data_IF_430613980691
#
_entry.id   IF_430613980691
#
_cell.length_a   1.000
_cell.length_b   1.000
_cell.length_c   1.000
_cell.angle_alpha   90.00
_cell.angle_beta   90.00
_cell.angle_gamma   90.00
#
_symmetry.space_group_name_H-M   'P 1'
#
loop_
_entity.id
_entity.type
_entity.pdbx_description
1 polymer ?
#
# COMPACT_ATOMS: atom_id res chain seq x y z
N UNK A 1 -35.85 -4.38 -2.07
CA UNK A 1 -34.47 -4.06 -1.40
C UNK A 1 -33.18 -4.25 -1.95
N UNK A 2 -32.80 -3.03 -1.87
CA UNK A 2 -31.83 -2.26 -2.88
C UNK A 2 -30.35 -3.08 -2.02
N UNK A 3 -30.04 -4.38 -2.14
CA UNK A 3 -28.61 -4.91 -2.28
C UNK A 3 -27.34 -4.04 -2.27
N UNK A 4 -27.15 -3.37 -1.01
CA UNK A 4 -25.89 -2.29 -1.01
C UNK A 4 -25.20 -3.36 -1.14
N UNK A 5 -24.39 -2.97 -2.67
CA UNK A 5 -22.95 -3.62 -3.59
C UNK A 5 -22.03 -3.60 -2.66
N UNK A 6 -21.36 -4.45 -2.08
CA UNK A 6 -19.99 -4.07 -0.91
C UNK A 6 -18.92 -3.69 -2.11
N UNK A 7 -18.28 -3.15 -1.67
CA UNK A 7 -17.46 -2.24 -2.25
C UNK A 7 -15.73 -2.51 -1.74
N UNK A 8 -14.97 -3.16 -2.67
CA UNK A 8 -13.42 -3.13 -2.94
C UNK A 8 -12.83 -1.86 -2.86
N UNK A 9 -11.73 -1.65 -1.91
CA UNK A 9 -11.22 -0.60 -1.05
C UNK A 9 -9.38 -1.19 -1.19
N UNK A 10 -8.79 0.12 -2.10
CA UNK A 10 -8.08 -0.36 -3.18
C UNK A 10 -6.42 1.18 -2.32
N UNK A 11 -5.72 -0.20 -1.92
CA UNK A 11 -4.31 0.80 -1.23
C UNK A 11 -3.20 1.13 -2.38
N UNK A 12 -3.25 2.07 -2.75
CA UNK A 12 -2.49 2.00 -3.75
C UNK A 12 -0.38 2.79 -3.52
N UNK A 13 0.26 1.98 -4.31
CA UNK A 13 1.61 2.24 -4.25
C UNK A 13 1.74 3.75 -4.35
N UNK A 14 2.91 4.23 -4.04
CA UNK A 14 3.32 5.66 -4.38
C UNK A 14 3.29 7.48 -4.32
N UNK A 15 3.18 6.95 -2.82
CA UNK A 15 2.85 8.17 -2.34
C UNK A 15 2.89 10.06 -2.99
N UNK A 16 4.99 9.61 -2.62
CA UNK A 16 5.95 10.72 -3.19
C UNK A 16 6.26 10.39 -4.57
N UNK A 17 6.62 9.00 -4.81
CA UNK A 17 7.02 8.20 -6.18
C UNK A 17 6.53 8.73 -6.73
N UNK A 18 5.45 9.10 -7.20
CA UNK A 18 4.12 9.62 -8.38
C UNK A 18 3.04 10.26 -8.10
N UNK A 19 3.63 11.14 -7.46
CA UNK A 19 2.61 12.51 -7.66
C UNK A 19 2.27 12.99 -8.75
N UNK A 20 2.86 12.94 -9.63
CA UNK A 20 2.60 13.48 -11.19
C UNK A 20 1.57 12.71 -11.95
N UNK A 21 1.10 11.08 -11.20
CA UNK A 21 0.35 10.54 -11.59
C UNK A 21 -0.95 10.48 -11.02
N UNK A 22 -0.45 10.77 -9.98
CA UNK A 22 -1.79 10.93 -8.98
C UNK A 22 -2.40 12.45 -9.38
N UNK A 23 -1.73 13.42 -9.92
CA UNK A 23 -1.99 14.69 -9.81
C UNK A 23 -2.98 14.83 -11.12
N UNK A 24 -3.11 13.58 -11.78
CA UNK A 24 -3.43 13.37 -13.82
C UNK A 24 -4.76 12.53 -13.16
N UNK A 25 -4.46 11.54 -12.34
CA UNK A 25 -5.06 10.28 -12.56
C UNK A 25 -6.69 10.42 -11.47
N UNK A 26 -6.61 11.74 -10.09
CA UNK A 26 -7.59 11.36 -8.99
C UNK A 26 -8.47 12.74 -9.82
N UNK A 27 -8.05 13.50 -10.17
CA UNK A 27 -9.16 13.87 -11.33
C UNK A 27 -10.11 13.68 -12.03
N UNK A 28 -9.30 12.92 -12.95
CA UNK A 28 -10.28 11.86 -13.78
C UNK A 28 -10.92 10.66 -13.02
N UNK A 29 -10.36 9.86 -12.43
CA UNK A 29 -11.03 9.49 -11.41
C UNK A 29 -12.64 9.92 -10.58
N UNK A 30 -12.51 11.13 -10.07
CA UNK A 30 -13.43 11.72 -9.86
C UNK A 30 -14.06 12.30 -10.94
N UNK A 31 -14.34 12.78 -11.93
CA UNK A 31 -14.74 14.02 -12.74
C UNK A 31 -15.67 12.55 -13.74
N UNK A 32 -14.91 11.63 -14.15
CA UNK A 32 -15.39 10.55 -15.23
C UNK A 32 -15.69 9.27 -14.41
N UNK A 33 -15.99 9.09 -13.44
CA UNK A 33 -17.00 7.97 -12.16
C UNK A 33 -17.07 6.57 -13.66
N UNK A 34 -18.05 6.82 -14.37
CA UNK A 34 -18.65 6.09 -15.05
C UNK A 34 -17.40 5.01 -16.00
N UNK A 35 -15.83 5.25 -15.97
CA UNK A 35 -14.32 4.84 -16.76
C UNK A 35 -14.69 3.70 -15.57
N UNK A 36 -14.65 3.79 -14.38
CA UNK A 36 -14.18 2.88 -13.48
C UNK A 36 -15.29 2.04 -12.45
N UNK A 37 -14.92 0.85 -12.01
CA UNK A 37 -15.91 0.29 -11.77
C UNK A 37 -16.67 0.69 -10.65
N UNK A 38 -18.14 0.36 -10.72
CA UNK A 38 -18.89 1.37 -9.14
C UNK A 38 -18.64 0.67 -7.82
N UNK A 39 -17.97 -0.42 -7.76
CA UNK A 39 -17.93 -1.20 -6.81
C UNK A 39 -16.31 -1.26 -6.34
N UNK A 40 -15.61 -0.04 -7.32
CA UNK A 40 -14.09 0.30 -6.85
C UNK A 40 -13.91 1.58 -6.04
N UNK A 41 -13.05 1.53 -4.75
CA UNK A 41 -12.84 2.92 -3.91
C UNK A 41 -11.21 2.71 -4.00
N UNK A 42 -10.69 4.40 -4.01
CA UNK A 42 -9.59 4.71 -3.65
C UNK A 42 -9.23 4.72 -1.62
N UNK A 43 -8.87 3.81 -1.04
CA UNK A 43 -8.85 4.35 0.50
C UNK A 43 -7.78 4.44 0.73
N UNK A 44 -6.62 4.30 0.29
CA UNK A 44 -4.96 4.81 0.71
C UNK A 44 -4.58 4.78 -0.25
N UNK A 45 -3.61 5.98 -0.42
CA UNK A 45 -2.14 5.90 -1.44
C UNK A 45 -1.08 6.04 -0.08
N UNK A 46 0.03 4.99 -0.04
CA UNK A 46 0.95 4.94 0.49
C UNK A 46 2.49 5.35 -0.15
N UNK A 47 3.36 5.26 0.91
CA UNK A 47 4.97 5.73 0.05
C UNK A 47 5.38 6.09 1.29
N UNK A 48 6.75 6.34 0.87
CA UNK A 48 7.55 7.32 1.82
C UNK A 48 8.77 8.22 1.51
N UNK A 49 9.19 9.48 1.63
CA UNK A 49 10.00 10.18 0.69
C UNK A 49 11.51 9.60 0.95
N UNK A 50 12.45 10.18 0.33
CA UNK A 50 13.79 9.18 -0.30
C UNK A 50 14.51 9.86 1.72
N UNK A 51 15.43 9.18 2.14
CA UNK A 51 16.39 9.47 3.24
C UNK A 51 15.34 9.35 4.57
N UNK A 52 14.61 8.27 4.33
CA UNK A 52 13.70 8.40 5.57
C UNK A 52 13.90 7.06 6.77
N UNK A 53 14.56 7.41 7.43
CA UNK A 53 15.52 5.91 8.75
C UNK A 53 14.63 5.32 8.70
N UNK A 54 13.33 5.55 9.30
CA UNK A 54 12.03 4.64 9.06
C UNK A 54 11.75 3.81 8.05
N UNK A 55 12.02 4.15 6.90
CA UNK A 55 11.68 3.62 5.38
C UNK A 55 11.84 1.98 5.23
N UNK A 56 11.20 1.32 4.48
CA UNK A 56 11.79 -0.35 4.94
C UNK A 56 10.89 -0.59 3.46
N UNK A 57 11.08 -1.87 3.12
CA UNK A 57 10.13 -2.64 2.23
C UNK A 57 11.27 -2.71 1.13
N UNK A 58 10.83 -2.46 -0.37
CA UNK A 58 11.04 -1.90 -1.22
C UNK A 58 10.67 -1.04 -1.21
N UNK A 59 11.68 0.25 -1.39
CA UNK A 59 12.00 1.49 -1.36
C UNK A 59 11.76 2.41 -3.00
N UNK A 60 11.07 2.91 -2.57
CA UNK A 60 10.70 3.78 -4.12
C UNK A 60 11.68 4.92 -3.93
N UNK A 61 11.71 5.71 -4.84
CA UNK A 61 12.65 7.25 -5.08
C UNK A 61 11.94 8.19 -5.02
N UNK A 62 11.44 8.47 -4.26
CA UNK A 62 10.22 10.22 -4.44
C UNK A 62 10.60 10.94 -3.70
N UNK A 63 10.75 12.62 -3.93
CA UNK A 63 11.16 13.55 -3.51
C UNK A 63 10.84 14.53 -3.32
N UNK A 64 8.98 14.15 -3.55
CA UNK A 64 7.98 15.41 -3.62
C UNK A 64 7.87 16.16 -2.45
N UNK A 65 7.61 17.68 -2.04
CA UNK A 65 7.10 18.20 -1.47
C UNK A 65 6.01 17.23 -0.27
N UNK A 66 6.11 17.15 0.99
CA UNK A 66 5.40 16.04 1.77
C UNK A 66 3.55 17.02 1.89
N UNK A 67 4.07 18.28 2.29
CA UNK A 67 2.70 18.96 2.34
C UNK A 67 1.63 19.32 1.10
N UNK A 68 2.40 19.80 -0.79
CA UNK A 68 2.10 19.47 -1.56
C UNK A 68 1.25 17.99 -1.95
N UNK A 69 1.97 16.95 -1.60
CA UNK A 69 1.31 15.18 -1.35
C UNK A 69 0.42 15.10 -0.65
N UNK A 70 0.61 15.49 0.45
CA UNK A 70 -0.50 15.19 1.37
C UNK A 70 -1.45 16.36 1.23
N UNK A 71 -1.83 17.33 1.06
CA UNK A 71 -2.89 18.71 -0.05
C UNK A 71 -3.68 17.99 -0.79
N UNK A 72 -3.23 17.18 -1.78
CA UNK A 72 -3.43 16.77 -3.42
C UNK A 72 -4.45 15.18 -2.38
N UNK A 73 -3.75 14.55 -1.93
CA UNK A 73 -4.53 13.06 -1.71
C UNK A 73 -5.40 13.52 -0.83
N UNK A 74 -5.31 14.46 0.28
CA UNK A 74 -6.65 14.87 1.18
C UNK A 74 -8.06 15.13 0.61
N UNK A 75 -7.54 16.44 -0.35
CA UNK A 75 -8.41 16.74 -1.30
C UNK A 75 -9.80 16.03 -1.78
N UNK A 76 -9.31 14.61 -1.96
CA UNK A 76 -9.89 13.77 -3.00
C UNK A 76 -10.06 13.05 -1.72
N UNK A 77 -10.05 13.56 -0.59
CA UNK A 77 -10.99 12.36 0.59
C UNK A 77 -9.96 10.92 0.41
N UNK A 78 -8.99 10.83 0.30
CA UNK A 78 -8.03 9.12 0.51
C UNK A 78 -6.97 9.55 1.37
N UNK A 79 -6.73 8.78 1.91
CA UNK A 79 -5.74 8.68 3.47
C UNK A 79 -4.43 8.61 3.00
N UNK A 80 -3.50 9.55 3.18
CA UNK A 80 -2.25 9.11 2.85
C UNK A 80 -1.55 8.53 3.78
N UNK A 81 -0.31 6.97 3.90
CA UNK A 81 0.11 6.39 4.87
C UNK A 81 1.32 6.60 4.27
N UNK A 82 2.40 6.68 5.41
CA UNK A 82 3.55 6.75 5.54
C UNK A 82 4.28 4.99 5.61
N UNK A 83 5.47 4.65 5.10
CA UNK A 83 5.62 3.60 4.66
C UNK A 83 6.92 3.32 5.99
N UNK A 84 6.54 3.25 6.78
CA UNK A 84 7.78 3.21 8.45
C UNK A 84 8.01 1.71 8.50
N UNK A 85 8.29 0.97 7.49
CA UNK A 85 8.34 -0.57 7.85
C UNK A 85 10.15 -1.15 7.83
N UNK A 86 10.63 -0.11 8.35
CA UNK A 86 11.99 -0.76 8.63
C UNK A 86 12.17 -1.50 9.90
N UNK A 87 12.57 -2.86 9.51
CA UNK A 87 12.79 -4.31 10.85
C UNK A 87 13.80 -3.63 11.73
N UNK A 88 14.79 -3.12 11.41
CA UNK A 88 16.17 -3.50 12.13
C UNK A 88 16.35 -1.91 13.13
N UNK A 89 14.83 -1.68 13.31
CA UNK A 89 15.06 -0.18 14.18
C UNK A 89 15.84 0.12 15.91
N UNK A 90 16.57 1.00 16.24
CA UNK A 90 16.69 0.89 17.26
C UNK A 90 16.28 2.01 18.45
N UNK A 91 16.34 2.29 19.05
CA UNK A 91 15.65 3.43 20.08
C UNK A 91 16.77 4.87 19.89
N UNK A 92 17.98 4.88 18.93
CA UNK A 92 18.51 5.78 18.90
C UNK A 92 17.76 6.39 17.40
N UNK A 93 17.29 5.57 16.52
CA UNK A 93 16.47 6.15 15.06
C UNK A 93 15.15 6.69 15.46
N UNK A 94 14.68 6.39 17.12
CA UNK A 94 13.19 6.94 16.77
C UNK A 94 13.33 9.04 17.15
N UNK A 95 14.50 9.03 17.08
CA UNK A 95 15.01 10.69 17.31
C UNK A 95 14.97 11.35 16.21
N UNK A 96 14.90 10.58 14.72
CA UNK A 96 14.83 11.10 13.55
C UNK A 96 14.33 12.37 12.82
N UNK A 97 14.65 13.66 12.94
CA UNK A 97 13.81 14.45 12.99
C UNK A 97 13.09 14.10 11.40
N UNK A 98 13.20 14.01 10.23
CA UNK A 98 12.63 14.10 8.95
C UNK A 98 11.24 12.88 9.24
N UNK A 99 11.89 11.53 9.90
CA UNK A 99 10.79 10.58 10.47
C UNK A 99 9.31 11.53 11.07
N UNK A 100 10.17 12.12 12.46
CA UNK A 100 9.09 13.01 13.17
C UNK A 100 8.32 14.15 12.65
N UNK A 101 8.87 14.68 11.55
CA UNK A 101 8.54 15.92 11.03
C UNK A 101 7.55 15.48 10.56
N UNK A 102 7.10 14.37 9.21
CA UNK A 102 6.53 13.48 9.00
C UNK A 102 5.63 13.06 9.63
N UNK A 103 5.37 12.58 10.24
CA UNK A 103 4.47 11.95 11.53
C UNK A 103 3.63 13.68 11.96
N UNK A 104 4.43 14.35 12.10
CA UNK A 104 3.73 15.99 12.99
C UNK A 104 2.63 16.30 11.59
N UNK A 105 2.94 16.28 10.73
CA UNK A 105 2.40 16.76 9.28
C UNK A 105 1.28 16.13 8.93
N UNK A 106 1.29 14.60 8.92
CA UNK A 106 0.28 13.27 8.56
C UNK A 106 -0.60 13.68 9.72
N UNK A 107 -0.05 13.59 10.66
CA UNK A 107 -1.05 14.00 12.04
C UNK A 107 -2.22 15.02 12.06
N UNK A 108 -1.55 16.29 11.63
CA UNK A 108 -2.15 17.70 11.67
C UNK A 108 -3.13 17.46 10.50
N UNK A 109 -2.69 17.37 9.61
CA UNK A 109 -3.13 17.00 8.01
C UNK A 109 -5.03 16.68 8.44
N UNK A 110 -4.72 15.70 9.31
CA UNK A 110 -6.07 15.06 9.87
C UNK A 110 -6.78 15.85 10.18
N UNK A 111 -6.70 17.09 10.87
CA UNK A 111 -7.29 18.14 11.69
C UNK A 111 -7.52 18.69 10.64
N UNK A 112 -7.29 19.40 9.89
CA UNK A 112 -7.01 20.50 9.03
C UNK A 112 -8.94 20.54 7.86
N UNK A 113 -9.16 19.61 7.50
CA UNK A 113 -10.29 18.80 6.85
C UNK A 113 -10.98 20.00 7.24
N UNK A 114 -11.88 21.01 6.68
CA UNK A 114 -13.18 21.60 6.84
C UNK A 114 -13.99 21.42 7.90
N UNK A 115 -14.74 21.88 8.41
CA UNK A 115 -15.48 22.07 9.76
C UNK A 115 -16.68 21.24 8.91
N UNK A 116 -16.89 20.35 8.22
CA UNK A 116 -17.56 19.71 7.60
C UNK A 116 -17.16 18.29 8.38
N UNK A 117 -17.67 17.34 9.13
CA UNK A 117 -17.46 16.01 9.25
C UNK A 117 -16.87 15.32 9.13
N UNK A 118 -15.66 15.07 8.00
CA UNK A 118 -15.53 14.63 6.76
C UNK A 118 -13.71 14.34 6.77
N UNK A 119 -12.63 14.78 7.98
CA UNK A 119 -11.24 14.99 8.08
C UNK A 119 -11.01 13.24 7.70
N UNK A 120 -10.09 12.95 6.86
CA UNK A 120 -10.01 11.60 6.20
C UNK A 120 -8.83 11.43 7.64
N UNK A 121 -8.57 10.66 8.38
CA UNK A 121 -7.53 9.63 9.02
C UNK A 121 -6.37 9.58 7.89
N UNK A 122 -4.97 9.97 8.44
CA UNK A 122 -3.32 9.41 7.83
C UNK A 122 -3.15 8.48 8.66
N UNK A 123 -2.40 7.39 7.74
CA UNK A 123 -1.85 6.47 8.54
C UNK A 123 -0.23 6.37 8.64
N UNK A 124 0.00 4.89 9.50
CA UNK A 124 1.45 4.52 9.21
C UNK A 124 1.29 3.16 8.97
N UNK A 125 2.62 2.46 7.82
CA UNK A 125 2.68 1.26 7.91
C UNK A 125 3.91 1.12 8.77
N UNK A 126 3.64 0.16 9.62
CA UNK A 126 4.75 -0.25 10.32
C UNK A 126 5.21 -1.86 10.64
N UNK A 127 6.22 -2.00 10.42
CA UNK A 127 6.89 -3.44 10.85
C UNK A 127 7.25 -3.36 12.79
N UNK A 128 8.40 -2.53 12.90
CA UNK A 128 8.51 -2.44 13.88
C UNK A 128 8.08 -2.30 15.38
N UNK A 129 7.92 -3.25 16.49
CA UNK A 129 7.34 -3.49 17.75
C UNK A 129 7.70 -1.63 17.98
N UNK A 130 8.81 -1.50 18.47
CA UNK A 130 9.26 -0.27 19.36
C UNK A 130 9.02 0.94 18.56
N UNK A 131 8.47 1.16 17.06
CA UNK A 131 8.06 2.15 16.53
C UNK A 131 6.44 1.90 16.23
N UNK A 132 5.55 0.53 16.82
CA UNK A 132 4.58 0.85 17.39
C UNK A 132 4.17 1.50 18.41
N UNK A 133 5.04 1.26 19.62
CA UNK A 133 4.96 1.93 21.13
C UNK A 133 5.15 3.19 20.43
N UNK A 134 6.03 4.12 19.64
CA UNK A 134 6.62 5.22 19.89
C UNK A 134 5.60 5.90 19.02
N UNK A 135 4.96 5.84 18.32
CA UNK A 135 3.75 6.22 17.32
C UNK A 135 2.61 6.78 18.21
N UNK A 136 1.89 5.51 18.63
CA UNK A 136 1.28 5.39 20.15
C UNK A 136 0.94 6.41 21.03
N UNK A 137 2.80 6.45 21.01
CA UNK A 137 2.87 7.57 22.29
C UNK A 137 3.16 9.24 21.84
N UNK A 138 3.68 9.48 20.32
CA UNK A 138 3.64 10.70 20.13
C UNK A 138 2.98 10.94 19.05
N UNK A 139 2.42 9.82 18.38
CA UNK A 139 0.90 10.33 17.33
C UNK A 139 0.07 9.75 16.96
N UNK A 140 -1.11 9.92 17.75
CA UNK A 140 -1.71 9.38 18.43
C UNK A 140 -3.11 9.16 17.59
N UNK A 141 -2.95 10.13 16.86
CA UNK A 141 -4.34 10.43 15.81
C UNK A 141 -4.08 9.48 14.28
N UNK A 142 -2.38 8.96 14.07
CA UNK A 142 -2.19 8.41 13.16
C UNK A 142 -2.70 6.72 13.46
N UNK A 143 -3.45 6.33 12.53
CA UNK A 143 -3.82 4.81 12.44
C UNK A 143 -2.36 4.22 12.13
N UNK A 144 -2.42 2.98 12.38
CA UNK A 144 -1.27 1.99 12.24
C UNK A 144 -1.65 0.79 11.63
N UNK A 145 -0.86 0.31 10.23
CA UNK A 145 -1.07 -0.29 9.59
C UNK A 145 -0.10 -1.63 9.87
N UNK A 146 -0.05 -3.51 9.82
CA UNK A 146 0.84 -4.11 10.43
C UNK A 146 0.85 -4.71 8.53
N UNK A 147 2.82 -4.31 8.26
CA UNK A 147 3.29 -4.46 6.90
C UNK A 147 3.01 -5.82 7.04
N UNK A 148 3.12 -6.05 5.86
CA UNK A 148 3.64 -7.92 5.10
C UNK A 148 5.22 -7.50 5.17
N UNK A 149 6.13 -6.50 5.44
CA UNK A 149 7.28 -7.19 6.24
C UNK A 149 7.52 -8.09 6.86
N UNK A 150 6.85 -8.11 7.91
CA UNK A 150 6.80 -9.38 8.94
C UNK A 150 6.76 -10.60 8.62
N UNK A 151 6.51 -10.96 7.17
CA UNK A 151 6.34 -12.08 6.44
C UNK A 151 5.73 -13.06 7.13
N UNK A 152 4.63 -12.74 7.66
CA UNK A 152 3.42 -13.61 8.63
C UNK A 152 2.77 -14.87 7.60
N UNK A 153 3.71 -16.05 7.66
CA UNK A 153 3.12 -16.91 6.78
C UNK A 153 2.54 -18.11 7.51
N UNK A 154 2.68 -18.27 9.00
CA UNK A 154 1.64 -18.99 9.33
C UNK A 154 0.42 -18.57 9.77
N UNK A 155 -0.44 -19.04 9.83
CA UNK A 155 -1.82 -18.53 9.54
C UNK A 155 -2.28 -18.29 10.92
N UNK A 156 -1.78 -19.20 12.11
CA UNK A 156 -2.55 -18.74 13.66
C UNK A 156 -1.44 -17.27 14.13
N UNK A 157 0.08 -17.42 13.79
CA UNK A 157 0.16 -16.02 13.70
C UNK A 157 -0.10 -14.62 13.01
N UNK A 158 -0.93 -15.09 11.51
CA UNK A 158 -1.20 -13.96 11.56
C UNK A 158 -2.36 -13.79 11.68
N UNK A 159 -3.47 -14.76 12.58
CA UNK A 159 -4.74 -14.66 13.17
C UNK A 159 -4.45 -14.05 14.40
N UNK A 160 -3.24 -13.93 15.31
CA UNK A 160 -2.92 -13.30 16.46
C UNK A 160 -2.80 -11.80 16.19
N UNK A 161 -2.04 -11.81 14.87
CA UNK A 161 -1.86 -10.69 14.45
C UNK A 161 -3.12 -9.53 14.00
N UNK A 162 -4.20 -10.41 13.98
CA UNK A 162 -5.56 -9.58 13.45
C UNK A 162 -6.58 -9.26 14.37
N UNK A 163 -6.04 -10.07 15.79
CA UNK A 163 -6.48 -9.11 17.22
C UNK A 163 -6.21 -8.36 17.55
N UNK A 164 -4.96 -7.95 16.96
CA UNK A 164 -4.35 -6.94 17.74
C UNK A 164 -5.12 -5.15 17.44
N UNK A 165 -5.25 -4.50 18.62
CA UNK A 165 -6.56 -3.16 18.57
C UNK A 165 -5.73 -2.21 18.17
N UNK A 166 -4.59 -2.19 18.44
CA UNK A 166 -3.05 -1.10 17.69
C UNK A 166 -3.62 -0.80 16.01
N UNK A 167 -3.51 -2.46 15.61
CA UNK A 167 -3.99 -2.15 13.95
C UNK A 167 -5.24 -1.66 13.31
N UNK A 168 -5.03 -0.87 12.50
CA UNK A 168 -6.28 -0.87 11.67
C UNK A 168 -6.59 -1.84 10.29
N UNK A 169 -5.54 -2.12 9.76
CA UNK A 169 -5.04 -3.28 8.51
C UNK A 169 -3.84 -3.73 9.31
N UNK A 170 -3.84 -5.44 8.42
CA UNK A 170 -3.14 -6.27 8.62
C UNK A 170 -2.55 -6.64 7.33
N UNK A 171 -1.66 -6.51 6.96
CA UNK A 171 -1.15 -7.16 5.70
C UNK A 171 -0.41 -8.37 5.45
N UNK A 172 -1.26 -9.72 5.41
CA UNK A 172 -0.70 -10.89 5.46
C UNK A 172 0.73 -11.03 4.50
N UNK A 173 1.38 -12.18 4.75
CA UNK A 173 2.29 -12.47 3.70
C UNK A 173 1.62 -13.47 2.33
N UNK A 174 1.72 -12.57 1.00
CA UNK A 174 1.07 -12.73 0.06
C UNK A 174 0.92 -14.79 -0.22
N UNK A 175 1.43 -15.61 0.48
CA UNK A 175 1.52 -17.15 0.37
C UNK A 175 0.25 -17.33 1.31
N UNK A 176 -0.48 -16.51 2.22
CA UNK A 176 -1.63 -16.50 2.60
C UNK A 176 -3.16 -16.10 1.84
N UNK A 177 -2.77 -15.90 1.02
CA UNK A 177 -4.10 -15.05 -0.41
C UNK A 177 -4.93 -16.02 -0.41
N UNK A 178 -4.42 -17.26 -0.76
CA UNK A 178 -5.56 -18.66 -1.33
C UNK A 178 -5.59 -19.45 -0.12
N UNK A 179 -5.49 -19.40 0.82
CA UNK A 179 -6.12 -19.75 1.81
C UNK A 179 -6.89 -20.06 2.43
N UNK A 180 -8.62 -20.28 1.36
CA UNK A 180 -9.52 -19.64 1.94
C UNK A 180 -9.88 -20.22 2.70
N UNK A 181 -9.84 -21.54 3.18
CA UNK A 181 -10.71 -22.44 4.80
C UNK A 181 -10.40 -21.41 6.06
N UNK A 182 -8.98 -21.29 5.49
CA UNK A 182 -8.60 -20.76 7.14
C UNK A 182 -9.07 -19.30 7.17
N UNK A 183 -8.88 -18.33 6.37
CA UNK A 183 -9.18 -17.21 6.27
C UNK A 183 -10.89 -16.90 6.24
N UNK A 184 -11.78 -17.83 6.24
CA UNK A 184 -12.69 -18.28 5.98
C UNK A 184 -13.30 -18.49 7.72
N UNK A 185 -12.60 -18.86 8.93
CA UNK A 185 -12.33 -18.62 9.95
C UNK A 185 -12.52 -17.76 10.76
N UNK A 186 -12.01 -16.13 10.34
CA UNK A 186 -11.58 -14.89 10.51
C UNK A 186 -13.36 -14.28 11.28
N UNK A 187 -13.41 -13.65 12.31
CA UNK A 187 -14.44 -12.98 12.91
C UNK A 187 -14.85 -12.08 10.88
N UNK A 188 -16.01 -11.84 11.40
CA UNK A 188 -16.43 -10.28 10.49
C UNK A 188 -15.47 -8.94 10.34
N UNK A 189 -15.42 -8.47 11.52
CA UNK A 189 -14.21 -7.90 12.30
C UNK A 189 -13.16 -8.11 12.33
N UNK A 190 -12.65 -9.35 12.23
CA UNK A 190 -11.49 -9.25 11.55
C UNK A 190 -10.80 -9.57 9.67
N UNK A 191 -11.72 -9.96 9.06
CA UNK A 191 -12.35 -9.64 7.95
C UNK A 191 -11.74 -8.33 7.07
N UNK A 192 -12.13 -7.36 8.00
CA UNK A 192 -12.45 -6.15 7.75
C UNK A 192 -10.78 -5.27 7.80
N UNK A 193 -10.19 -5.89 8.93
CA UNK A 193 -9.10 -5.76 9.12
C UNK A 193 -7.46 -5.96 7.94
N UNK A 194 -8.04 -7.22 7.27
CA UNK A 194 -7.53 -7.69 6.26
C UNK A 194 -7.27 -6.63 4.90
N UNK A 195 -6.04 -6.69 4.78
CA UNK A 195 -5.23 -5.42 3.29
C UNK A 195 -4.56 -7.01 2.56
N UNK A 196 -4.91 -7.24 1.74
CA UNK A 196 -4.66 -7.91 0.65
C UNK A 196 -3.41 -7.89 -0.37
N UNK A 197 -2.15 -7.96 0.00
CA UNK A 197 -1.48 -7.55 -1.70
C UNK A 197 -1.92 -8.60 -2.98
N UNK A 198 -1.97 -8.04 -3.89
CA UNK A 198 -3.26 -8.59 -4.86
C UNK A 198 -1.51 -8.71 -5.73
N UNK A 199 -0.75 -8.02 -5.82
CA UNK A 199 -0.04 -8.43 -7.56
C UNK A 199 1.32 -8.46 -7.02
N UNK A 200 2.13 -9.54 -6.10
CA UNK A 200 3.54 -9.30 -4.95
C UNK A 200 3.92 -9.87 -6.47
N UNK A 201 5.00 -9.85 -6.89
CA UNK A 201 6.80 -10.48 -7.66
C UNK A 201 7.42 -11.78 -6.84
N UNK A 202 7.41 -11.52 -6.03
CA UNK A 202 7.83 -12.66 -5.45
C UNK A 202 7.63 -13.74 -5.51
N UNK A 203 8.41 -15.21 -5.86
CA UNK A 203 8.99 -16.38 -6.00
C UNK A 203 7.54 -16.79 -4.98
N UNK A 204 6.40 -17.69 -4.98
CA UNK A 204 5.78 -18.34 -3.97
C UNK A 204 6.96 -19.25 -3.40
N UNK A 205 7.97 -19.98 -3.25
CA UNK A 205 8.52 -20.70 -3.06
C UNK A 205 9.94 -19.82 -2.32
N UNK A 206 9.69 -18.04 -2.44
CA UNK A 206 11.02 -18.20 -1.91
C UNK A 206 11.01 -18.41 -0.05
N UNK A 207 11.98 -18.69 0.43
CA UNK A 207 12.40 -18.72 2.17
C UNK A 207 13.01 -17.49 2.67
N UNK A 208 13.80 -16.48 1.84
CA UNK A 208 14.83 -15.47 2.43
C UNK A 208 14.30 -14.08 2.07
N UNK A 209 12.33 -14.17 2.06
CA UNK A 209 12.01 -12.97 2.16
C UNK A 209 12.16 -12.03 3.00
N UNK A 210 12.19 -12.18 4.16
CA UNK A 210 12.46 -11.75 5.53
C UNK A 210 14.04 -11.09 5.07
N UNK A 211 15.18 -11.86 5.03
CA UNK A 211 16.18 -11.58 4.76
C UNK A 211 16.36 -10.47 3.79
N UNK A 212 15.58 -10.44 2.40
CA UNK A 212 15.49 -9.28 1.72
C UNK A 212 15.24 -8.21 2.43
N UNK A 213 13.99 -8.24 3.29
CA UNK A 213 13.64 -7.07 3.60
C UNK A 213 14.58 -6.51 5.12
N UNK A 214 15.62 -7.35 6.02
CA UNK A 214 16.17 -7.15 6.63
C UNK A 214 17.49 -6.13 6.21
N UNK A 215 18.03 -6.52 4.94
CA UNK A 215 19.37 -5.75 4.10
C UNK A 215 18.52 -5.05 3.42
N UNK A 216 17.46 -4.83 3.01
CA UNK A 216 17.06 -2.96 2.76
C UNK A 216 16.34 -2.25 3.67
N UNK A 217 16.31 -2.87 4.89
CA UNK A 217 16.27 -1.97 6.41
C UNK A 217 17.37 -1.43 6.78
N UNK A 218 18.84 -2.51 6.65
CA UNK A 218 20.38 -2.32 7.08
C UNK A 218 20.85 -1.28 6.07
N UNK A 219 20.85 -1.22 4.92
CA UNK A 219 21.45 -0.41 3.92
C UNK A 219 20.69 1.20 3.74
N UNK A 220 19.16 1.17 4.59
CA UNK A 220 18.29 2.43 5.05
C UNK A 220 18.69 2.78 6.17
N UNK A 221 19.79 2.41 6.80
CA UNK A 221 20.36 2.49 8.33
C UNK A 221 21.99 3.15 8.14
N UNK A 222 22.01 2.81 6.89
CA UNK A 222 23.59 3.15 6.13
C UNK A 222 24.64 1.80 6.96
N UNK A 223 24.22 0.82 7.28
CA UNK A 223 24.34 -0.29 8.05
C UNK A 223 25.25 -1.15 7.07
N UNK A 224 26.35 -1.83 7.44
CA UNK A 224 27.42 -2.17 6.59
C UNK A 224 26.35 -3.67 7.05
N UNK A 225 25.51 -4.51 5.45
CA UNK A 225 24.99 -5.64 5.62
C UNK A 225 25.48 -6.69 4.47
N UNK A 226 25.60 -8.22 4.16
CA UNK A 226 26.03 -8.73 3.10
C UNK A 226 25.22 -8.44 1.90
N UNK A 227 25.62 -8.43 0.81
CA UNK A 227 24.86 -8.44 -0.32
C UNK A 227 23.88 -9.65 -0.53
N UNK A 228 22.36 -9.08 -0.09
CA UNK A 228 21.84 -10.42 -0.42
C UNK A 228 21.21 -10.30 -2.09
N UNK A 229 21.28 -11.42 -3.15
CA UNK A 229 21.33 -11.21 -4.06
C UNK A 229 19.56 -12.65 -4.18
N UNK A 230 18.35 -12.38 -5.16
CA UNK A 230 17.22 -13.11 -4.68
C UNK A 230 17.77 -14.06 -5.78
N UNK A 231 17.30 -14.95 -4.66
CA UNK A 231 17.32 -16.82 -5.63
C UNK A 231 16.08 -17.08 -6.38
N UNK A 232 15.41 -16.15 -6.40
CA UNK A 232 14.17 -16.39 -7.68
C UNK A 232 14.51 -16.87 -8.91
N UNK A 233 13.80 -17.90 -9.58
CA UNK A 233 14.04 -18.28 -10.61
C UNK A 233 14.09 -16.96 -11.88
N UNK A 234 13.55 -16.49 -11.89
CA UNK A 234 13.34 -15.55 -12.92
C UNK A 234 13.53 -13.55 -12.36
N UNK A 235 14.67 -14.23 -11.13
CA UNK A 235 14.83 -12.78 -10.51
C UNK A 235 15.91 -11.90 -12.13
N UNK A 236 16.49 -12.53 -12.93
CA UNK A 236 17.15 -11.39 -13.29
C UNK A 236 16.44 -10.48 -14.91
N UNK A 237 15.27 -10.83 -15.23
CA UNK A 237 14.05 -10.60 -15.83
C UNK A 237 13.54 -9.48 -15.06
N UNK A 238 13.35 -8.93 -14.07
CA UNK A 238 12.59 -7.64 -13.03
C UNK A 238 11.73 -8.12 -13.00
N UNK A 239 10.96 -7.39 -12.27
CA UNK A 239 9.26 -7.46 -12.71
C UNK A 239 8.46 -7.21 -14.23
N UNK A 240 7.68 -7.98 -14.33
CA UNK A 240 6.73 -8.23 -15.31
C UNK A 240 5.11 -8.39 -14.66
N UNK A 241 4.17 -7.13 -15.28
CA UNK A 241 3.20 -7.90 -14.47
C UNK A 241 2.31 -8.92 -14.75
N UNK A 242 2.58 -8.88 -16.59
CA UNK A 242 2.17 -10.61 -16.88
C UNK A 242 2.89 -11.72 -15.69
N UNK A 243 4.05 -11.56 -15.76
CA UNK A 243 4.44 -12.84 -14.61
C UNK A 243 3.49 -12.90 -13.13
N UNK A 244 3.44 -11.91 -12.67
CA UNK A 244 2.92 -11.54 -11.34
C UNK A 244 1.25 -12.55 -11.87
N UNK A 245 0.85 -11.99 -12.91
CA UNK A 245 -0.57 -12.87 -12.94
C UNK A 245 -0.18 -14.04 -13.15
N UNK A 246 0.57 -15.08 -13.03
CA UNK A 246 0.82 -16.47 -13.53
C UNK A 246 0.94 -16.74 -11.99
N UNK A 247 1.43 -15.86 -10.90
CA UNK A 247 1.70 -16.44 -9.53
C UNK A 247 0.52 -16.92 -8.92
N UNK A 248 0.71 -17.98 -8.21
CA UNK A 248 -0.43 -18.98 -7.91
C UNK A 248 -1.39 -17.91 -6.52
N UNK A 249 -0.67 -16.89 -5.97
CA UNK A 249 -1.00 -15.87 -4.88
C UNK A 249 -1.40 -14.84 -5.43
N UNK A 250 -1.49 -14.63 -6.77
CA UNK A 250 -2.31 -13.33 -7.53
C UNK A 250 -3.78 -13.47 -7.04
N UNK A 251 -4.18 -12.59 -7.08
CA UNK A 251 -5.47 -11.89 -6.79
C UNK A 251 -6.23 -10.97 -7.91
N UNK A 252 -6.85 -11.94 -8.66
CA UNK A 252 -7.61 -11.47 -9.52
C UNK A 252 -9.03 -10.14 -9.71
N UNK A 253 -9.06 -9.46 -10.30
CA UNK A 253 -10.92 -8.95 -11.09
C UNK A 253 -11.63 -9.40 -10.14
N UNK A 254 -11.62 -10.94 -10.84
CA UNK A 254 -12.37 -11.98 -10.52
C UNK A 254 -12.39 -12.81 -9.58
N UNK A 255 -11.58 -12.97 -8.91
CA UNK A 255 -11.08 -13.39 -7.57
C UNK A 255 -11.74 -12.57 -6.29
N UNK A 256 -11.81 -11.00 -6.54
CA UNK A 256 -11.80 -10.10 -5.94
C UNK A 256 -13.74 -10.07 -5.96
N UNK A 257 -13.94 -10.18 -6.71
CA UNK A 257 -15.97 -10.34 -6.95
C UNK A 257 -16.52 -11.22 -6.32
N UNK A 258 -15.76 -12.65 -6.38
CA UNK A 258 -16.39 -13.06 -6.64
C UNK A 258 -16.41 -13.89 -5.38
N UNK A 259 -15.54 -13.86 -4.97
CA UNK A 259 -14.67 -14.52 -3.86
C UNK A 259 -14.26 -13.91 -2.86
N UNK A 260 -13.62 -12.76 -2.55
CA UNK A 260 -13.30 -12.31 -1.67
C UNK A 260 -14.25 -11.17 -1.07
N UNK A 261 -15.12 -10.26 -2.03
CA UNK A 261 -15.85 -9.48 -1.49
C UNK A 261 -17.10 -10.36 -0.94
N UNK A 262 -17.79 -11.47 -1.66
CA UNK A 262 -18.57 -12.23 -0.98
C UNK A 262 -18.18 -13.00 0.37
N UNK A 263 -16.92 -12.88 0.39
CA UNK A 263 -16.43 -13.73 2.06
C UNK A 263 -16.29 -12.63 3.46
N UNK A 264 -16.77 -11.34 2.40
CA UNK A 264 -16.55 -10.49 3.73
C UNK A 264 -15.02 -9.52 3.81
N UNK A 265 -14.11 -10.08 3.02
CA UNK A 265 -13.27 -9.03 2.45
C UNK A 265 -13.43 -7.87 1.78
N UNK A 266 -12.54 -6.75 1.97
CA UNK A 266 -12.58 -5.18 0.78
C UNK A 266 -11.97 -4.76 0.75
N UNK A 267 -10.53 -5.49 1.56
CA UNK A 267 -9.21 -3.92 1.26
C UNK A 267 -8.43 -4.65 0.84
N UNK A 268 -7.67 -4.43 -1.02
CA UNK A 268 -6.41 -4.77 -1.45
C UNK A 268 -5.68 -3.94 -1.82
N UNK A 269 -4.38 -4.41 -1.72
CA UNK A 269 -3.11 -3.67 -1.57
C UNK A 269 -2.72 -3.82 -3.13
N UNK A 270 -2.55 -2.49 -4.06
CA UNK A 270 -1.26 -2.75 -4.95
C UNK A 270 -0.11 -2.70 -4.67
N UNK A 271 1.04 -3.68 -4.59
CA UNK A 271 2.17 -2.78 -4.77
C UNK A 271 2.67 -2.17 -5.76
N UNK A 272 4.05 -1.68 -6.07
CA UNK A 272 4.37 -1.03 -7.30
C UNK A 272 5.46 0.09 -6.69
N UNK A 273 5.63 0.51 -5.70
CA UNK A 273 7.04 1.65 -5.57
C UNK A 273 8.04 1.94 -6.23
N UNK A 274 8.82 0.73 -6.33
CA UNK A 274 10.02 0.72 -7.17
C UNK A 274 9.83 0.42 -8.98
N UNK A 275 8.57 0.45 -9.29
CA UNK A 275 8.38 -0.38 -10.42
C UNK A 275 8.13 0.63 -11.60
N UNK A 276 7.97 2.04 -11.52
CA UNK A 276 7.60 2.98 -12.02
C UNK A 276 6.10 3.70 -12.46
N UNK A 277 5.86 4.87 -13.07
CA UNK A 277 4.80 5.15 -12.67
C UNK A 277 3.88 4.23 -14.41
N UNK A 278 4.69 4.10 -15.26
CA UNK A 278 3.90 3.64 -15.79
C UNK A 278 3.22 2.26 -15.91
N UNK A 279 4.11 1.39 -14.77
CA UNK A 279 3.52 0.22 -14.75
C UNK A 279 2.42 0.14 -13.37
N UNK A 280 2.39 1.16 -12.62
CA UNK A 280 1.39 1.36 -11.91
C UNK A 280 -0.18 1.78 -12.58
N UNK A 281 -0.05 2.85 -13.93
CA UNK A 281 -1.04 3.26 -14.44
C UNK A 281 -1.59 1.55 -15.17
N UNK A 282 -0.67 0.71 -15.41
CA UNK A 282 -1.36 -0.91 -15.76
C UNK A 282 -2.06 -1.51 -15.02
N UNK A 283 -2.03 -1.30 -13.50
CA UNK A 283 -2.52 -1.49 -12.71
C UNK A 283 -4.04 -1.23 -11.98
N UNK A 284 -3.47 0.47 -12.16
CA UNK A 284 -4.83 1.05 -12.23
C UNK A 284 -5.85 0.66 -13.38
N UNK A 285 -5.25 0.67 -14.29
CA UNK A 285 -6.38 0.12 -15.38
C UNK A 285 -6.74 -1.50 -15.50
N UNK A 286 -5.98 -2.37 -14.74
CA UNK A 286 -6.58 -3.67 -14.65
C UNK A 286 -7.52 -3.35 -13.91
N UNK A 287 -7.12 -3.21 -12.88
CA UNK A 287 -7.80 -3.31 -11.20
C UNK A 287 -9.88 -2.33 -11.17
N UNK A 288 -9.46 -1.66 -11.94
CA UNK A 288 -10.16 -0.01 -11.21
C UNK A 288 -10.68 0.23 -12.65
N UNK A 289 -10.25 0.12 -14.11
CA UNK A 289 -10.67 0.67 -14.81
C UNK A 289 -11.65 -0.32 -15.91
N UNK A 290 -12.84 -0.14 -16.34
CA UNK A 290 -14.42 -0.97 -17.62
C UNK A 290 -13.27 -1.33 -18.45
N UNK A 291 -12.49 -1.86 -18.98
CA UNK A 291 -11.88 -3.00 -20.34
C UNK A 291 -12.74 -1.51 -21.36
N UNK A 292 -13.80 -1.44 -21.68
CA UNK A 292 -14.12 -0.55 -22.78
C UNK A 292 -13.66 0.65 -22.54
N UNK A 293 -13.22 1.59 -21.76
CA UNK A 293 -12.37 2.88 -20.95
C UNK A 293 -10.96 2.55 -21.28
N UNK A 294 -10.33 1.74 -20.91
CA UNK A 294 -8.89 1.43 -20.92
C UNK A 294 -7.80 2.68 -21.63
N UNK A 295 -8.38 2.45 -22.60
CA UNK A 295 -7.76 2.70 -23.76
C UNK A 295 -7.88 5.03 -23.33
N UNK A 296 -9.13 5.33 -23.31
CA UNK A 296 -9.32 6.60 -23.07
C UNK A 296 -8.91 7.26 -21.66
N UNK A 297 -8.76 6.60 -20.88
CA UNK A 297 -7.87 6.76 -19.03
C UNK A 297 -6.28 6.59 -19.53
N UNK A 298 -5.83 6.13 -20.35
CA UNK A 298 -4.23 5.73 -20.58
C UNK A 298 -3.88 6.88 -21.76
N UNK A 299 -5.14 7.50 -22.66
CA UNK A 299 -4.50 8.50 -23.57
C UNK A 299 -5.02 9.61 -22.98
N UNK A 300 -5.75 10.01 -21.58
CA UNK A 300 -5.40 11.25 -20.98
C UNK A 300 -4.32 11.05 -19.97
N UNK A 301 -4.31 10.41 -19.53
CA UNK A 301 -2.46 10.50 -18.40
C UNK A 301 -1.46 11.05 -19.59
N UNK A 302 -1.77 10.04 -20.43
CA UNK A 302 -0.54 10.54 -21.37
C UNK A 302 -0.39 11.69 -22.16
N UNK A 303 -1.42 12.38 -22.64
CA UNK A 303 -1.55 13.37 -23.10
C UNK A 303 -1.30 14.46 -22.37
N UNK A 304 -1.86 14.24 -20.93
CA UNK A 304 -1.34 15.36 -19.92
C UNK A 304 -0.22 15.68 -19.30
N UNK A 305 0.39 14.25 -19.04
CA UNK A 305 1.88 14.14 -19.15
C UNK A 305 2.76 14.01 -20.15
N UNK A 306 2.62 14.61 -21.33
CA UNK A 306 3.52 14.89 -22.83
C UNK A 306 3.17 16.14 -23.12
N UNK A 307 1.85 16.95 -22.29
CA UNK A 307 2.09 18.27 -22.77
C UNK A 307 2.72 18.70 -21.93
N UNK A 308 3.26 18.40 -20.78
CA UNK A 308 4.16 19.35 -19.96
C UNK A 308 5.71 19.22 -20.49
N UNK A 309 5.77 18.64 -21.96
CA UNK A 309 7.44 18.50 -22.61
C UNK A 309 7.52 19.28 -23.89
N UNK A 310 6.08 20.12 -24.24
CA UNK A 310 5.89 21.19 -24.90
C UNK A 310 6.03 22.62 -24.36
#
# INVERSE_FOLDING_TARGET
>A
MNVVKKKAYYHLPGLFEFYNLYRIFLPLYQEHREYFYDWCEISSIYGAPEGCLWGGGRIGCGDENPQEVLKLINEYGISARLTFSNSMLRKAHLSDRKCNELCALFEQGSEDGNSDNNSVKNGVIVHSELLVDYLKQNYPNLYLVSSTTKVLTDFHEFAEEVKRKEFQYIVPDFRLNKSFDQLNTLTLSGKDKVEFLCNECCWIGCKDRRKCYETVSLQNLDENCPDHRCTAPNAAYGYRFSEAMKNPAFISIGDIQNVYVPMGFTNFKIEGRGLGSAIVLEFLLYYMTKPEYQLQVREAIYLDSMLDLF
#
